data_IF_486234070225
#
_entry.id   IF_486234070225
#
_cell.length_a   1.000
_cell.length_b   1.000
_cell.length_c   1.000
_cell.angle_alpha   90.00
_cell.angle_beta   90.00
_cell.angle_gamma   90.00
#
_symmetry.space_group_name_H-M   'P 1'
#
loop_
_entity.id
_entity.type
_entity.pdbx_description
1 polymer ?
#
# COMPACT_ATOMS: atom_id res chain seq x y z
N UNK A 1 -1.93 7.25 0.32
CA UNK A 1 -1.29 7.94 0.87
C UNK A 1 -0.36 7.69 2.48
N UNK A 2 -0.32 6.00 2.68
CA UNK A 2 0.21 5.51 3.07
C UNK A 2 1.82 5.54 3.01
N UNK A 3 2.33 6.33 1.75
CA UNK A 3 3.27 6.46 0.60
C UNK A 3 4.28 6.56 1.67
N UNK A 4 4.26 8.04 2.10
CA UNK A 4 5.27 8.91 2.60
C UNK A 4 6.01 8.29 3.99
N UNK A 5 5.19 6.87 4.26
CA UNK A 5 6.03 6.61 5.94
C UNK A 5 5.96 4.90 6.11
N UNK A 6 5.37 4.34 4.77
CA UNK A 6 5.21 2.99 5.19
C UNK A 6 6.31 2.28 3.91
N UNK A 7 7.59 2.63 3.41
CA UNK A 7 7.99 2.46 2.67
C UNK A 7 8.53 0.83 2.85
N UNK A 8 7.84 0.48 3.34
CA UNK A 8 7.97 -1.15 3.45
C UNK A 8 7.62 -2.45 2.32
N UNK A 9 7.06 -1.51 1.14
CA UNK A 9 6.28 -2.35 -0.14
C UNK A 9 6.34 -1.51 -0.84
N UNK A 10 7.20 -1.43 -1.72
CA UNK A 10 6.60 -1.61 -3.87
C UNK A 10 5.58 -2.92 -4.45
N UNK A 11 6.19 -3.97 -3.79
CA UNK A 11 4.93 -4.90 -3.73
C UNK A 11 3.61 -5.25 -3.02
N UNK A 12 4.10 -4.60 -2.00
CA UNK A 12 3.20 -4.81 -0.84
C UNK A 12 2.25 -3.51 -0.73
N UNK A 13 2.71 -2.38 -1.63
CA UNK A 13 1.99 -1.06 -1.58
C UNK A 13 0.92 -1.60 -2.89
N UNK A 14 1.76 -2.29 -3.89
CA UNK A 14 0.72 -2.81 -4.86
C UNK A 14 -0.05 -3.56 -4.76
N UNK A 15 -0.03 -5.05 -3.52
CA UNK A 15 -0.96 -5.20 -2.99
C UNK A 15 -1.73 -4.51 -1.37
N UNK A 16 -1.08 -3.65 -1.28
CA UNK A 16 -1.80 -2.80 -0.39
C UNK A 16 -2.51 -1.54 -0.86
N UNK A 17 -2.26 -1.28 -1.73
CA UNK A 17 -3.69 -0.50 -2.76
C UNK A 17 -4.60 -1.42 -2.82
N UNK A 18 -4.20 -2.09 -3.41
CA UNK A 18 -4.83 -3.24 -3.21
C UNK A 18 -6.21 -4.06 -2.24
N UNK A 19 -5.60 -3.81 -1.73
CA UNK A 19 -5.35 -4.65 -0.02
C UNK A 19 -6.08 -3.52 0.55
N UNK A 20 -5.81 -2.51 0.42
CA UNK A 20 -6.41 -1.25 0.91
C UNK A 20 -8.15 -1.21 0.44
N UNK A 21 -8.28 -1.69 -0.68
CA UNK A 21 -9.72 -2.05 -1.03
C UNK A 21 -10.56 -3.58 -0.56
N UNK A 22 -9.60 -4.48 0.24
CA UNK A 22 -9.16 -5.77 0.38
C UNK A 22 -9.82 -5.90 1.58
N UNK A 23 -10.21 -5.06 2.57
CA UNK A 23 -10.57 -6.04 4.07
C UNK A 23 -11.89 -5.39 4.65
N UNK A 24 -12.97 -5.55 3.36
CA UNK A 24 -14.24 -5.17 4.06
C UNK A 24 -15.60 -5.73 2.97
N UNK A 25 -16.64 -6.74 3.85
CA UNK A 25 -17.38 -7.49 3.82
C UNK A 25 -18.19 -5.88 3.19
N UNK A 26 -19.13 -6.40 2.51
CA UNK A 26 -20.32 -5.57 1.56
C UNK A 26 -20.93 -4.33 2.35
N UNK A 27 -20.79 -3.93 3.37
CA UNK A 27 -20.99 -2.56 4.09
C UNK A 27 -20.11 -1.38 4.77
N UNK A 28 -18.81 -2.47 4.85
CA UNK A 28 -17.54 -1.56 5.28
C UNK A 28 -17.03 -0.64 3.95
N UNK A 29 -17.14 -1.37 3.32
CA UNK A 29 -16.61 -0.23 2.06
C UNK A 29 -17.02 1.02 1.90
N UNK A 30 -18.16 1.74 2.10
CA UNK A 30 -18.59 2.59 1.86
C UNK A 30 -18.61 3.71 3.07
N UNK A 31 -18.56 2.55 4.29
CA UNK A 31 -18.23 3.53 5.39
C UNK A 31 -16.84 3.40 5.67
N UNK A 32 -15.89 3.01 5.32
CA UNK A 32 -14.25 3.01 5.44
C UNK A 32 -13.94 3.96 4.37
N UNK A 33 -14.39 4.33 3.38
CA UNK A 33 -14.21 5.44 2.54
C UNK A 33 -14.46 6.89 2.99
N UNK A 34 -15.95 6.88 3.30
CA UNK A 34 -16.55 8.02 3.20
C UNK A 34 -16.18 8.48 5.28
N UNK A 35 -15.24 8.01 5.42
CA UNK A 35 -14.39 8.31 7.01
C UNK A 35 -12.70 8.34 6.50
N UNK A 36 -12.07 7.65 5.13
CA UNK A 36 -11.10 7.76 5.11
C UNK A 36 -10.46 9.42 5.07
N UNK A 37 -10.57 10.68 4.73
CA UNK A 37 -10.10 11.69 5.15
C UNK A 37 -9.55 12.06 6.51
N UNK A 38 -11.00 11.69 7.09
CA UNK A 38 -11.06 11.33 8.98
C UNK A 38 -9.34 10.32 9.33
N UNK A 39 -9.06 9.30 8.97
CA UNK A 39 -8.57 8.61 9.02
C UNK A 39 -7.36 8.87 8.85
N UNK A 40 -7.54 9.56 7.31
CA UNK A 40 -5.52 9.61 6.78
C UNK A 40 -5.29 11.65 7.78
N UNK A 41 -6.40 12.07 8.52
CA UNK A 41 -5.68 13.12 9.19
C UNK A 41 -5.16 12.80 10.46
N UNK A 42 -6.00 11.81 11.25
CA UNK A 42 -5.01 11.02 12.46
C UNK A 42 -4.20 11.08 12.17
N UNK A 43 -3.63 9.85 10.86
CA UNK A 43 -2.45 9.45 10.51
C UNK A 43 -1.72 10.28 10.66
N UNK A 44 -1.90 11.54 10.26
CA UNK A 44 -1.13 12.58 9.94
C UNK A 44 -0.41 12.81 11.21
N UNK A 45 -1.42 13.51 12.18
CA UNK A 45 -1.56 14.05 13.55
C UNK A 45 -0.36 13.34 14.35
N UNK A 46 -0.87 12.07 14.33
CA UNK A 46 0.51 10.69 14.99
C UNK A 46 1.45 11.06 14.89
N UNK A 47 2.13 12.02 13.38
CA UNK A 47 3.69 12.04 13.29
C UNK A 47 3.96 13.73 13.55
N UNK A 48 3.04 14.67 13.05
CA UNK A 48 3.28 15.66 13.14
C UNK A 48 2.94 16.67 14.55
N UNK A 49 2.16 16.51 14.75
CA UNK A 49 1.60 17.72 15.77
C UNK A 49 1.35 18.66 15.73
N UNK A 50 -0.16 18.89 14.75
CA UNK A 50 -0.67 19.22 14.23
C UNK A 50 -0.89 20.88 14.87
N UNK A 51 -0.76 22.17 14.32
CA UNK A 51 -1.37 23.62 14.82
C UNK A 51 -2.98 23.26 14.34
N UNK A 52 -3.77 24.30 14.83
CA UNK A 52 -4.75 24.51 14.53
C UNK A 52 -5.44 24.46 12.96
N UNK A 53 -4.43 25.61 12.07
CA UNK A 53 -4.60 25.90 11.10
C UNK A 53 -3.82 25.17 10.06
N UNK A 54 -3.07 24.45 10.22
CA UNK A 54 -2.74 22.83 9.83
C UNK A 54 -3.48 21.71 9.58
N UNK A 55 -4.43 21.55 10.36
CA UNK A 55 -5.48 20.55 10.22
C UNK A 55 -6.11 21.19 9.32
N UNK A 56 -6.83 22.22 9.59
CA UNK A 56 -8.24 22.82 8.77
C UNK A 56 -7.67 23.03 7.25
N UNK A 57 -6.81 22.85 7.31
CA UNK A 57 -5.93 23.26 5.12
C UNK A 57 -5.98 21.73 5.00
N UNK A 58 -5.30 20.78 5.96
CA UNK A 58 -5.48 19.71 5.40
C UNK A 58 -6.69 18.62 6.09
N UNK A 59 -7.14 19.08 6.47
CA UNK A 59 -8.86 18.34 6.20
C UNK A 59 -9.81 19.37 4.91
N UNK A 60 -9.59 20.28 4.24
CA UNK A 60 -10.04 21.03 3.65
C UNK A 60 -9.81 20.39 2.23
N UNK A 61 -8.14 19.84 1.94
CA UNK A 61 -7.33 19.27 0.90
C UNK A 61 -7.67 18.28 0.98
N UNK A 62 -8.02 17.53 1.72
CA UNK A 62 -8.30 15.99 1.75
C UNK A 62 -9.80 15.78 1.31
N UNK A 63 -10.49 16.66 1.27
CA UNK A 63 -12.23 16.81 1.14
C UNK A 63 -12.34 16.94 -0.57
N UNK A 64 -11.28 18.12 -0.72
CA UNK A 64 -11.38 18.19 -2.30
C UNK A 64 -10.45 17.05 -2.85
N UNK A 65 -9.34 16.14 -2.30
CA UNK A 65 -9.08 15.42 -3.22
C UNK A 65 -10.20 13.79 -3.03
N UNK A 66 -10.99 13.48 -2.36
CA UNK A 66 -11.23 12.68 -2.13
C UNK A 66 -12.94 12.98 -3.06
N UNK A 67 -13.32 14.22 -3.48
CA UNK A 67 -13.95 14.55 -3.54
C UNK A 67 -13.75 14.33 -5.53
N UNK A 68 -12.40 14.59 -5.57
CA UNK A 68 -12.03 14.39 -7.43
C UNK A 68 -11.61 12.82 -7.42
N UNK A 69 -11.43 12.49 -6.30
CA UNK A 69 -11.04 10.46 -6.59
C UNK A 69 -12.23 10.23 -6.72
N UNK A 70 -13.82 10.17 -5.99
CA UNK A 70 -14.84 9.76 -6.27
C UNK A 70 -15.02 9.95 -7.60
N UNK A 71 -15.60 11.27 -8.35
CA UNK A 71 -15.71 11.22 -9.79
C UNK A 71 -14.76 10.77 -10.34
N UNK A 72 -13.33 11.28 -10.34
CA UNK A 72 -12.66 10.66 -11.65
C UNK A 72 -11.57 9.11 -11.42
N UNK A 73 -11.75 8.07 -10.17
CA UNK A 73 -10.57 7.74 -10.57
C UNK A 73 -11.63 6.37 -9.84
N UNK A 74 -13.03 6.48 -9.24
CA UNK A 74 -13.79 5.39 -8.52
C UNK A 74 -14.24 4.57 -9.97
N UNK A 75 -14.56 5.53 -10.79
CA UNK A 75 -14.93 4.87 -11.75
C UNK A 75 -13.92 4.00 -12.77
N UNK A 76 -12.82 4.28 -13.22
CA UNK A 76 -11.93 4.01 -13.64
C UNK A 76 -11.55 2.03 -12.78
N UNK A 77 -11.79 2.54 -11.78
CA UNK A 77 -11.34 1.61 -10.78
C UNK A 77 -12.45 0.48 -10.78
N UNK A 78 -13.73 0.69 -10.99
CA UNK A 78 -14.42 -0.21 -11.37
C UNK A 78 -14.34 -0.78 -12.63
N UNK A 79 -14.00 -0.18 -13.76
CA UNK A 79 -13.69 -0.73 -14.90
C UNK A 79 -12.90 -1.63 -14.67
N UNK A 80 -11.88 -1.39 -13.88
CA UNK A 80 -10.24 -2.20 -13.51
C UNK A 80 -11.15 -3.58 -13.28
N UNK A 81 -11.70 -3.43 -11.84
CA UNK A 81 -12.32 -4.66 -11.57
C UNK A 81 -12.81 -5.21 -12.34
N UNK A 82 -13.93 -4.69 -13.20
CA UNK A 82 -14.78 -5.58 -14.29
C UNK A 82 -13.87 -6.09 -14.93
N UNK A 83 -13.00 -5.38 -15.41
CA UNK A 83 -12.08 -6.60 -16.28
C UNK A 83 -10.67 -7.54 -15.26
N UNK A 84 -10.47 -7.55 -14.47
CA UNK A 84 -9.86 -8.02 -13.15
C UNK A 84 -11.03 -9.53 -12.85
N UNK A 85 -12.29 -9.41 -12.67
CA UNK A 85 -12.81 -10.39 -12.80
C UNK A 85 -13.04 -11.42 -13.91
N UNK A 86 -13.39 -10.78 -15.36
CA UNK A 86 -13.11 -11.42 -16.40
C UNK A 86 -11.74 -12.36 -16.36
N UNK A 87 -10.65 -11.65 -16.19
CA UNK A 87 -9.12 -12.58 -16.10
C UNK A 87 -9.49 -13.53 -15.13
N UNK A 88 -10.03 -13.11 -14.28
CA UNK A 88 -9.44 -13.96 -12.79
C UNK A 88 -10.51 -15.31 -12.86
N UNK A 89 -11.36 -15.36 -14.15
CA UNK A 89 -12.74 -16.57 -14.30
C UNK A 89 -11.60 -17.87 -14.61
N UNK A 90 -10.68 -17.52 -15.51
CA UNK A 90 -9.79 -18.83 -16.07
C UNK A 90 -8.46 -19.10 -15.36
N UNK A 91 -8.32 -18.39 -14.58
CA UNK A 91 -6.85 -18.36 -13.98
C UNK A 91 -5.85 -17.21 -14.88
N UNK A 92 -5.05 -16.87 -13.98
CA UNK A 92 -3.86 -15.73 -14.18
C UNK A 92 -2.54 -16.37 -14.96
N UNK A 93 -2.26 -15.50 -16.17
CA UNK A 93 -1.01 -15.61 -16.23
C UNK A 93 0.35 -14.82 -16.17
N UNK A 94 0.86 -14.91 -17.00
CA UNK A 94 1.86 -13.86 -16.85
C UNK A 94 1.68 -12.16 -17.54
N UNK A 95 1.18 -12.46 -18.54
CA UNK A 95 0.17 -11.24 -19.11
C UNK A 95 -0.43 -10.45 -18.31
N UNK A 96 -1.49 -11.02 -17.77
CA UNK A 96 -2.68 -11.03 -16.57
C UNK A 96 -1.85 -10.07 -15.29
N UNK A 97 -0.89 -10.68 -14.69
CA UNK A 97 0.06 -10.21 -13.76
C UNK A 97 0.93 -8.81 -14.02
N UNK A 98 1.41 -9.12 -15.58
CA UNK A 98 1.97 -7.46 -16.01
C UNK A 98 0.83 -6.03 -16.21
N UNK A 99 -0.21 -6.77 -16.66
CA UNK A 99 -1.23 -5.95 -16.88
C UNK A 99 -1.92 -5.21 -15.63
N UNK A 100 -1.99 -6.20 -14.51
CA UNK A 100 -2.63 -5.26 -12.59
C UNK A 100 -1.12 -4.38 -12.76
N UNK A 101 -0.25 -5.20 -12.88
CA UNK A 101 0.83 -3.56 -12.23
C UNK A 101 0.91 -2.22 -13.12
N UNK A 102 0.59 -2.77 -14.19
CA UNK A 102 0.58 -1.61 -15.38
C UNK A 102 -0.79 -0.39 -14.78
N UNK A 103 -1.80 -0.99 -14.70
CA UNK A 103 -3.14 -0.36 -13.98
C UNK A 103 -2.27 0.05 -12.80
N UNK A 104 -2.21 -0.07 -11.49
CA UNK A 104 -1.89 0.05 -10.77
C UNK A 104 -0.84 0.82 -10.30
N UNK A 105 -0.04 0.85 -11.02
CA UNK A 105 1.02 2.24 -11.57
C UNK A 105 0.27 3.15 -11.96
N UNK A 106 -0.70 3.12 -13.35
CA UNK A 106 -1.58 4.50 -13.45
C UNK A 106 -2.28 4.86 -12.35
N UNK A 107 -3.20 4.34 -11.69
CA UNK A 107 -3.49 4.70 -10.81
C UNK A 107 -2.62 5.62 -9.59
N UNK A 108 -1.71 4.66 -9.07
CA UNK A 108 -0.31 5.79 -8.64
C UNK A 108 -0.11 6.80 -8.93
N UNK A 109 0.63 6.96 -10.09
CA UNK A 109 0.43 8.35 -10.91
C UNK A 109 -0.51 9.25 -10.89
N UNK A 110 -1.60 8.87 -11.23
CA UNK A 110 -2.76 10.16 -11.04
C UNK A 110 -3.46 10.09 -10.08
N UNK A 111 -3.04 9.46 -8.71
CA UNK A 111 -3.19 10.01 -7.23
C UNK A 111 -1.82 11.14 -7.18
N UNK A 112 -0.27 10.86 -7.39
CA UNK A 112 0.71 11.76 -7.20
C UNK A 112 0.32 13.00 -7.94
N UNK A 113 0.02 12.91 -9.20
CA UNK A 113 -0.29 14.14 -9.65
C UNK A 113 -0.98 14.95 -9.21
N UNK A 114 -2.13 14.47 -9.02
CA UNK A 114 -2.94 15.08 -8.22
C UNK A 114 -2.79 16.18 -6.95
N UNK A 115 -2.09 14.85 -6.17
CA UNK A 115 -1.69 15.66 -4.83
C UNK A 115 -0.84 16.18 -4.47
N UNK A 116 0.14 16.13 -5.52
CA UNK A 116 2.02 16.44 -5.22
C UNK A 116 1.89 18.25 -5.21
N UNK A 117 0.80 18.72 -5.20
CA UNK A 117 0.95 20.43 -4.43
C UNK A 117 0.34 20.43 -3.64
N UNK A 118 -0.91 19.89 -3.13
CA UNK A 118 -1.02 20.12 -2.12
C UNK A 118 -0.36 19.39 -0.84
N UNK A 119 0.64 17.90 -0.85
CA UNK A 119 1.59 17.50 -0.11
C UNK A 119 3.09 18.43 0.07
N UNK A 120 2.71 19.04 -1.30
CA UNK A 120 4.44 20.19 -0.86
C UNK A 120 4.21 21.32 -0.22
N UNK A 121 2.58 22.04 -0.25
CA UNK A 121 2.20 23.06 0.32
C UNK A 121 1.68 22.71 1.83
N UNK A 122 1.92 21.90 2.52
CA UNK A 122 1.63 21.12 3.61
C UNK A 122 2.75 21.02 4.21
N UNK A 123 3.98 20.20 3.40
CA UNK A 123 5.59 19.98 4.07
C UNK A 123 6.28 21.68 3.96
N UNK A 124 5.75 22.64 3.17
CA UNK A 124 6.69 23.53 3.59
C UNK A 124 5.99 24.05 4.58
N UNK A 125 4.52 24.15 5.19
CA UNK A 125 4.28 24.61 6.90
C UNK A 125 4.93 23.89 7.89
N UNK A 126 5.38 22.50 7.76
CA UNK A 126 5.91 22.15 8.46
C UNK A 126 7.23 22.77 9.44
N UNK A 127 6.92 22.89 10.90
CA UNK A 127 8.61 23.61 11.58
C UNK A 127 9.46 23.05 12.53
N UNK A 128 10.28 23.05 12.93
CA UNK A 128 11.17 22.31 13.47
C UNK A 128 11.23 21.72 14.72
N UNK A 129 9.71 21.88 15.32
CA UNK A 129 9.25 21.10 16.50
C UNK A 129 8.43 19.94 16.17
N UNK A 130 7.73 20.23 14.68
CA UNK A 130 7.32 19.03 14.23
C UNK A 130 7.89 18.12 13.19
N UNK A 131 8.99 18.13 13.32
CA UNK A 131 10.27 17.47 12.14
C UNK A 131 11.03 17.26 13.49
N UNK A 132 11.27 17.26 15.10
CA UNK A 132 11.68 17.02 15.83
C UNK A 132 10.64 15.76 16.91
N UNK A 133 9.27 16.02 16.75
CA UNK A 133 8.28 15.10 17.02
C UNK A 133 8.07 13.88 15.43
N UNK A 134 8.61 14.36 13.93
CA UNK A 134 8.14 13.31 13.74
C UNK A 134 9.08 12.31 13.86
N UNK A 135 10.30 12.96 13.86
CA UNK A 135 11.78 11.98 14.19
C UNK A 135 11.56 11.10 15.46
N UNK A 136 11.20 11.78 16.47
CA UNK A 136 10.98 10.73 17.74
C UNK A 136 9.74 9.75 16.96
N UNK A 137 8.99 9.87 16.53
CA UNK A 137 7.89 8.80 16.14
C UNK A 137 8.48 7.39 15.33
N UNK A 138 9.37 8.62 14.64
CA UNK A 138 10.04 7.16 13.88
C UNK A 138 10.80 6.00 14.54
N UNK A 139 11.86 6.87 15.67
CA UNK A 139 12.18 6.07 16.44
C UNK A 139 11.61 5.24 17.67
N UNK A 140 10.13 5.93 17.91
CA UNK A 140 9.56 5.44 18.88
C UNK A 140 8.68 3.70 18.11
N UNK A 141 8.60 4.16 16.80
CA UNK A 141 7.92 3.02 16.45
C UNK A 141 8.43 1.57 16.51
N UNK A 142 8.96 1.21 17.03
CA UNK A 142 9.69 0.03 16.93
C UNK A 142 9.13 -1.43 16.95
N UNK A 143 8.01 -1.17 17.15
CA UNK A 143 6.70 -2.08 17.47
C UNK A 143 6.54 -2.51 16.22
N UNK A 144 6.49 -1.75 14.74
CA UNK A 144 5.82 -2.01 13.44
C UNK A 144 6.29 -3.64 13.08
N UNK A 145 5.24 -4.23 12.39
CA UNK A 145 5.83 -5.39 11.47
C UNK A 145 7.05 -6.01 10.91
N UNK A 146 7.74 -5.21 10.56
CA UNK A 146 9.12 -4.81 9.93
C UNK A 146 10.05 -5.09 11.13
N UNK A 147 10.17 -4.23 11.88
CA UNK A 147 10.86 -4.16 12.86
C UNK A 147 11.19 -5.74 13.61
N UNK A 148 9.61 -5.78 14.30
CA UNK A 148 9.24 -7.38 14.69
C UNK A 148 9.91 -8.51 13.91
N UNK A 149 9.87 -8.41 12.66
CA UNK A 149 10.25 -9.41 11.85
C UNK A 149 11.59 -9.33 12.07
N UNK A 150 12.72 -8.22 12.03
CA UNK A 150 13.72 -8.30 11.82
C UNK A 150 14.79 -8.88 13.37
N UNK A 151 14.03 -8.88 14.24
CA UNK A 151 13.98 -9.68 15.47
C UNK A 151 13.66 -11.41 15.78
N UNK A 152 13.10 -11.67 14.66
CA UNK A 152 12.73 -13.07 14.92
C UNK A 152 13.58 -14.16 14.32
N UNK A 153 13.56 -15.17 15.32
CA UNK A 153 14.34 -16.36 14.43
C UNK A 153 13.47 -16.93 13.22
N UNK A 154 14.46 -17.87 12.34
CA UNK A 154 13.91 -18.60 10.89
C UNK A 154 12.88 -19.00 11.52
N UNK A 155 12.31 -19.70 12.47
CA UNK A 155 10.87 -20.62 12.68
C UNK A 155 9.70 -19.11 12.88
N UNK A 156 10.08 -18.39 13.95
CA UNK A 156 9.33 -17.52 14.02
C UNK A 156 8.49 -16.49 12.57
N UNK A 157 9.61 -16.27 11.94
CA UNK A 157 9.77 -15.39 10.72
C UNK A 157 8.60 -16.27 9.72
N UNK A 158 9.24 -17.57 9.85
CA UNK A 158 8.04 -18.27 8.93
C UNK A 158 7.06 -18.44 9.30
N UNK A 159 6.67 -18.50 10.67
CA UNK A 159 5.35 -18.72 10.53
C UNK A 159 4.48 -17.53 10.74
N UNK A 160 5.12 -15.97 11.18
CA UNK A 160 4.66 -15.45 11.19
C UNK A 160 4.17 -14.43 10.04
N UNK A 161 4.98 -15.25 8.40
CA UNK A 161 4.57 -14.76 7.19
C UNK A 161 3.88 -15.50 6.72
N UNK A 162 3.53 -16.76 7.08
CA UNK A 162 2.34 -18.15 6.83
C UNK A 162 1.03 -17.57 7.35
N UNK A 163 1.55 -17.57 8.19
CA UNK A 163 -0.08 -16.94 9.02
C UNK A 163 -0.95 -15.64 8.18
N UNK A 164 0.35 -14.39 8.20
CA UNK A 164 -0.44 -13.31 7.47
C UNK A 164 -0.39 -14.12 5.87
N UNK A 165 0.20 -14.90 4.96
CA UNK A 165 0.22 -15.18 3.50
C UNK A 165 -1.68 -16.09 4.08
N UNK A 166 -1.49 -17.20 4.40
CA UNK A 166 -3.09 -17.76 4.96
C UNK A 166 -4.23 -16.91 5.43
N UNK A 167 -4.21 -15.84 6.11
CA UNK A 167 -4.87 -14.92 6.56
C UNK A 167 -5.77 -13.68 5.54
N UNK A 168 -4.60 -13.52 4.65
CA UNK A 168 -4.89 -12.82 3.38
C UNK A 168 -5.39 -13.38 2.26
N UNK A 169 -5.23 -15.04 2.10
CA UNK A 169 -5.92 -15.67 1.09
C UNK A 169 -7.19 -15.80 1.26
N UNK A 170 -7.27 -16.38 2.64
CA UNK A 170 -8.70 -16.43 3.39
C UNK A 170 -9.83 -15.80 3.13
N UNK A 171 -9.02 -14.21 3.29
CA UNK A 171 -9.83 -13.19 3.41
C UNK A 171 -10.13 -13.19 1.95
N UNK A 172 -9.90 -13.97 1.00
CA UNK A 172 -10.39 -13.56 -0.27
C UNK A 172 -11.14 -14.87 -0.96
N UNK A 173 -10.59 -15.88 -1.00
CA UNK A 173 -11.27 -17.63 -1.35
C UNK A 173 -11.85 -18.15 -0.50
N UNK A 174 -12.05 -17.47 0.63
CA UNK A 174 -12.70 -18.18 1.45
C UNK A 174 -11.61 -19.33 2.53
N UNK A 175 -12.19 -20.47 3.00
CA UNK A 175 -11.27 -21.12 3.67
C UNK A 175 -10.34 -22.12 2.23
N UNK A 176 -8.91 -22.03 3.39
CA UNK A 176 -7.81 -23.15 2.64
C UNK A 176 -7.82 -24.30 3.06
N UNK A 177 -8.13 -25.40 1.88
CA UNK A 177 -7.76 -26.27 1.98
C UNK A 177 -6.36 -26.96 2.30
N UNK A 178 -6.55 -28.16 2.89
CA UNK A 178 -4.49 -28.69 3.92
C UNK A 178 -4.22 -28.92 2.64
N UNK A 179 -4.34 -29.18 1.25
CA UNK A 179 -3.71 -29.40 0.28
C UNK A 179 -3.08 -28.03 -0.49
N UNK A 180 -4.00 -26.95 -0.49
CA UNK A 180 -3.11 -25.72 -0.61
C UNK A 180 -2.52 -24.85 0.29
N UNK A 181 -3.08 -24.94 1.78
CA UNK A 181 -1.66 -24.87 3.22
C UNK A 181 -0.25 -25.36 2.48
N UNK A 182 -0.44 -26.93 2.62
CA UNK A 182 0.85 -27.64 2.52
C UNK A 182 1.58 -26.87 1.00
N UNK A 183 0.96 -26.43 -0.33
CA UNK A 183 1.81 -26.39 -1.29
C UNK A 183 2.59 -24.60 -1.10
N UNK A 184 1.63 -23.87 -0.29
CA UNK A 184 1.30 -22.33 -0.09
C UNK A 184 2.91 -22.54 0.93
N UNK A 185 3.00 -23.10 1.97
CA UNK A 185 4.05 -23.55 2.84
C UNK A 185 5.22 -23.71 2.40
N UNK A 186 5.21 -24.51 1.14
CA UNK A 186 6.53 -24.95 0.48
C UNK A 186 6.95 -23.59 -0.32
N UNK A 187 6.11 -22.84 -0.80
CA UNK A 187 6.21 -21.66 -1.77
C UNK A 187 7.15 -20.58 -1.25
N UNK A 188 6.73 -20.64 -0.10
CA UNK A 188 6.46 -19.01 0.71
C UNK A 188 7.96 -19.44 1.68
N UNK A 189 8.65 -18.87 1.32
CA UNK A 189 10.28 -18.84 2.47
C UNK A 189 10.72 -17.58 3.43
N UNK A 190 10.77 -18.37 4.76
CA UNK A 190 11.15 -16.80 5.15
C UNK A 190 12.77 -16.30 4.65
N UNK A 191 12.64 -14.87 4.45
CA UNK A 191 14.26 -14.05 4.00
C UNK A 191 14.10 -13.27 4.82
N UNK A 192 15.15 -13.44 6.34
CA UNK A 192 15.89 -12.51 6.81
C UNK A 192 16.47 -11.54 6.39
N UNK A 193 17.21 -11.55 5.17
CA UNK A 193 17.64 -10.48 4.80
C UNK A 193 17.34 -9.86 4.01
N UNK A 194 16.15 -9.77 3.37
CA UNK A 194 14.82 -9.17 2.27
C UNK A 194 14.63 -8.32 3.65
N UNK A 195 14.01 -8.94 5.00
CA UNK A 195 13.54 -8.06 5.70
C UNK A 195 14.62 -7.16 6.45
N UNK A 196 15.97 -7.50 6.70
CA UNK A 196 17.01 -6.18 7.18
C UNK A 196 17.25 -5.65 6.08
N UNK A 197 17.17 -6.00 4.63
CA UNK A 197 17.12 -4.75 3.23
C UNK A 197 16.11 -3.84 3.68
N UNK A 198 14.56 -4.06 3.60
CA UNK A 198 13.70 -3.34 3.66
C UNK A 198 13.74 -2.33 4.84
N UNK A 199 14.30 -2.71 6.25
CA UNK A 199 14.59 -2.22 7.36
C UNK A 199 15.33 -0.83 6.96
N UNK A 200 16.59 -1.25 6.64
CA UNK A 200 17.71 0.14 5.81
C UNK A 200 17.47 0.62 5.32
N UNK A 201 16.35 0.34 3.99
CA UNK A 201 15.49 1.29 3.14
C UNK A 201 14.84 2.00 3.88
N UNK A 202 14.18 1.68 4.55
CA UNK A 202 13.12 2.54 5.49
C UNK A 202 13.69 3.31 5.94
N UNK A 203 14.56 3.05 7.10
CA UNK A 203 15.78 4.28 7.81
C UNK A 203 16.54 5.17 6.73
N UNK A 204 16.78 5.01 5.60
CA UNK A 204 17.23 5.77 4.84
C UNK A 204 16.29 6.71 4.37
N UNK A 205 15.30 6.30 4.22
CA UNK A 205 14.26 7.16 3.92
C UNK A 205 13.72 8.06 4.79
N UNK A 206 13.24 7.26 6.18
CA UNK A 206 13.37 8.25 7.11
C UNK A 206 14.17 9.54 7.35
N UNK A 207 15.89 9.22 7.16
CA UNK A 207 16.79 10.30 7.38
C UNK A 207 16.61 11.56 6.38
N UNK A 208 16.37 10.90 5.19
CA UNK A 208 16.56 11.76 3.72
C UNK A 208 14.88 12.54 3.73
N UNK A 209 14.48 12.41 4.49
CA UNK A 209 13.09 13.46 4.59
C UNK A 209 13.00 14.04 5.51
N UNK A 210 13.99 13.61 6.52
CA UNK A 210 14.08 14.32 8.02
C UNK A 210 15.47 15.63 7.37
N UNK A 211 15.72 15.28 6.65
CA UNK A 211 17.16 16.30 6.06
C UNK A 211 15.94 17.18 5.17
N UNK A 212 15.48 16.65 4.00
CA UNK A 212 14.72 17.46 3.16
C UNK A 212 13.80 18.58 4.45
N UNK A 213 13.15 17.94 4.87
CA UNK A 213 12.29 18.79 6.08
C UNK A 213 12.80 20.23 6.78
N UNK A 214 14.24 19.87 6.97
CA UNK A 214 15.16 20.97 7.51
C UNK A 214 15.71 21.95 6.63
N UNK A 215 15.95 21.68 5.41
CA UNK A 215 16.14 22.62 4.45
C UNK A 215 15.08 22.88 3.68
N UNK A 216 14.45 24.05 3.64
CA UNK A 216 13.25 24.75 3.18
C UNK A 216 13.49 25.11 2.03
N UNK A 217 14.89 25.25 1.76
CA UNK A 217 15.19 25.98 0.35
C UNK A 217 15.46 24.69 -0.57
N UNK A 218 16.32 23.45 -0.07
CA UNK A 218 16.00 22.69 -0.63
C UNK A 218 14.44 21.72 -0.95
N UNK A 219 13.90 21.95 0.00
CA UNK A 219 12.60 20.95 0.21
C UNK A 219 11.75 22.08 -1.12
N UNK A 220 11.75 23.17 -0.79
CA UNK A 220 10.56 24.31 -1.96
C UNK A 220 11.66 23.65 -3.76
N UNK A 221 12.83 23.59 -4.09
CA UNK A 221 13.45 22.74 -4.90
C UNK A 221 12.95 21.61 -5.78
N UNK A 222 12.96 20.69 -4.58
CA UNK A 222 13.54 18.82 -4.79
C UNK A 222 12.09 18.40 -4.40
N UNK A 223 10.78 18.83 -3.85
CA UNK A 223 9.45 18.65 -3.26
C UNK A 223 9.21 17.32 -4.41
N UNK A 224 8.53 18.38 -5.30
CA UNK A 224 8.47 17.82 -6.62
C UNK A 224 8.73 16.64 -7.19
N UNK A 225 10.33 16.67 -7.23
CA UNK A 225 11.17 15.89 -7.59
C UNK A 225 10.60 14.06 -6.67
N UNK A 226 10.83 14.78 -5.49
CA UNK A 226 11.16 14.03 -3.85
C UNK A 226 10.01 12.84 -4.03
N UNK A 227 8.51 13.47 -4.60
CA UNK A 227 7.61 13.20 -4.17
C UNK A 227 7.01 11.91 -5.96
N UNK A 228 7.69 12.21 -6.87
CA UNK A 228 7.34 11.78 -8.26
C UNK A 228 7.85 10.46 -8.31
N UNK A 229 9.20 10.58 -7.72
CA UNK A 229 10.27 9.68 -7.84
C UNK A 229 10.76 8.65 -6.86
N UNK A 230 9.97 8.44 -6.51
CA UNK A 230 10.31 7.61 -4.77
C UNK A 230 11.48 6.68 -4.79
N UNK A 231 11.99 5.93 -6.01
CA UNK A 231 13.10 5.33 -6.31
C UNK A 231 14.66 6.20 -6.22
N UNK A 232 14.15 7.21 -6.20
CA UNK A 232 15.91 8.26 -6.05
C UNK A 232 15.83 8.22 -4.55
N UNK A 233 15.17 7.47 -3.23
CA UNK A 233 15.55 7.17 -2.21
C UNK A 233 16.13 6.11 -1.46
N UNK A 234 15.87 5.29 -2.83
CA UNK A 234 15.90 3.94 -2.50
C UNK A 234 17.79 3.45 -1.68
N UNK A 235 17.74 2.92 -1.18
CA UNK A 235 19.59 2.30 -0.84
C UNK A 235 19.77 1.55 -2.35
N UNK A 236 21.10 1.28 -2.47
CA UNK A 236 21.10 0.44 -3.93
C UNK A 236 21.12 -0.97 -3.62
N UNK A 237 21.15 -1.30 -2.71
CA UNK A 237 20.93 -2.45 -2.28
C UNK A 237 19.35 -3.12 -2.31
N UNK A 238 18.48 -1.83 -1.82
CA UNK A 238 17.31 -2.10 -2.34
C UNK A 238 16.92 -2.26 -3.64
N UNK A 239 17.54 -1.12 -4.42
CA UNK A 239 17.17 -1.52 -6.18
C UNK A 239 17.57 -2.48 -6.49
N UNK A 240 18.81 -2.63 -5.91
CA UNK A 240 19.26 -4.11 -7.09
C UNK A 240 18.35 -5.77 -6.52
N UNK A 241 17.47 -5.67 -5.29
CA UNK A 241 17.14 -6.36 -5.00
C UNK A 241 16.10 -6.83 -4.76
N UNK A 242 15.06 -5.82 -5.21
CA UNK A 242 13.38 -5.50 -5.24
C UNK A 242 13.31 -6.47 -6.93
N UNK A 243 13.85 -6.33 -7.22
CA UNK A 243 13.80 -6.74 -9.13
C UNK A 243 13.35 -7.91 -9.22
N UNK A 244 14.58 -8.77 -8.40
CA UNK A 244 14.47 -9.69 -8.17
C UNK A 244 12.78 -10.61 -7.25
N UNK A 245 12.95 -9.94 -5.75
CA UNK A 245 11.85 -9.82 -5.60
C UNK A 245 10.55 -10.43 -5.97
N UNK A 246 10.26 -9.15 -7.08
CA UNK A 246 9.15 -8.62 -7.87
C UNK A 246 8.59 -10.08 -8.83
N UNK A 247 9.82 -10.26 -9.25
CA UNK A 247 9.99 -11.76 -10.08
C UNK A 247 9.31 -12.93 -9.34
N UNK A 248 10.55 -13.29 -7.95
CA UNK A 248 10.02 -14.11 -7.04
C UNK A 248 8.23 -13.94 -6.50
N UNK A 249 7.79 -13.09 -6.50
CA UNK A 249 6.35 -12.59 -6.11
C UNK A 249 5.58 -12.88 -7.19
N UNK A 250 5.82 -12.67 -8.37
CA UNK A 250 4.72 -12.81 -9.92
C UNK A 250 4.86 -14.57 -9.95
N UNK A 251 5.82 -14.72 -9.90
CA UNK A 251 6.26 -16.86 -9.94
C UNK A 251 5.15 -17.02 -8.90
N UNK A 252 5.52 -16.92 -7.54
CA UNK A 252 4.37 -17.46 -5.94
C UNK A 252 2.87 -17.23 -6.33
N UNK A 253 2.60 -15.78 -7.28
CA UNK A 253 1.30 -15.55 -7.41
C UNK A 253 0.55 -16.51 -8.16
N UNK A 254 1.00 -16.73 -9.17
CA UNK A 254 0.79 -17.63 -10.57
C UNK A 254 0.61 -18.88 -9.95
N UNK A 255 1.99 -19.60 -9.19
CA UNK A 255 1.27 -21.45 -8.42
C UNK A 255 0.69 -20.78 -7.18
N UNK A 256 0.13 -19.62 -7.08
CA UNK A 256 -1.05 -19.88 -5.69
C UNK A 256 -2.60 -20.09 -6.52
N UNK A 257 -2.88 -18.74 -7.74
CA UNK A 257 -3.58 -19.19 -8.68
C UNK A 257 -4.07 -20.13 -9.32
N UNK A 258 -2.74 -21.01 -9.82
CA UNK A 258 -2.88 -22.51 -10.04
C UNK A 258 -3.56 -23.54 -9.27
N UNK A 259 -3.96 -23.29 -8.33
CA UNK A 259 -4.44 -24.30 -7.02
C UNK A 259 -5.85 -23.56 -6.70
N UNK A 260 -6.24 -22.91 -7.23
CA UNK A 260 -7.47 -22.13 -6.51
C UNK A 260 -8.64 -22.78 -7.32
N UNK A 261 -9.56 -23.45 -6.12
CA UNK A 261 -10.54 -24.00 -6.88
C UNK A 261 -11.83 -23.31 -7.23
N UNK A 262 -12.49 -23.97 -8.30
CA UNK A 262 -13.84 -23.34 -8.94
C UNK A 262 -14.74 -22.49 -8.17
N UNK A 263 -15.21 -22.78 -6.75
CA UNK A 263 -16.05 -22.11 -5.65
C UNK A 263 -15.39 -21.12 -5.53
N UNK A 264 -13.75 -21.29 -5.17
CA UNK A 264 -12.69 -20.26 -4.33
C UNK A 264 -13.12 -19.19 -5.77
N UNK A 265 -13.00 -19.17 -6.71
CA UNK A 265 -13.11 -18.33 -7.94
C UNK A 265 -14.38 -17.29 -7.97
N UNK A 266 -15.11 -18.35 -7.80
CA UNK A 266 -17.10 -18.08 -7.88
C UNK A 266 -16.81 -16.66 -6.77
N UNK A 267 -16.51 -16.87 -5.16
CA UNK A 267 -16.53 -16.53 -3.96
C UNK A 267 -15.87 -15.18 -4.20
N UNK A 268 -14.37 -15.14 -5.05
CA UNK A 268 -13.92 -14.00 -5.50
C UNK A 268 -14.46 -13.28 -6.33
N UNK A 269 -15.27 -13.25 -7.66
CA UNK A 269 -16.49 -12.91 -8.23
C UNK A 269 -17.31 -12.20 -7.46
N UNK A 270 -18.13 -12.90 -6.65
CA UNK A 270 -19.31 -12.18 -5.85
C UNK A 270 -18.61 -11.10 -4.75
N UNK A 271 -17.17 -11.12 -3.91
CA UNK A 271 -16.50 -9.89 -3.28
C UNK A 271 -16.49 -8.55 -4.22
N UNK A 272 -15.33 -8.72 -5.27
CA UNK A 272 -15.82 -8.07 -6.47
C UNK A 272 -16.71 -7.34 -7.04
N UNK A 273 -17.86 -8.44 -7.10
CA UNK A 273 -19.47 -7.38 -7.68
C UNK A 273 -20.22 -6.44 -6.32
N UNK A 274 -19.64 -7.19 -5.03
CA UNK A 274 -19.81 -6.64 -3.97
C UNK A 274 -18.94 -4.90 -3.92
N UNK A 275 -17.63 -4.95 -4.03
CA UNK A 275 -17.05 -4.00 -4.51
C UNK A 275 -17.03 -2.74 -5.46
N UNK A 276 -17.93 -3.48 -6.72
CA UNK A 276 -18.21 -2.71 -7.52
C UNK A 276 -19.38 -1.74 -7.10
N UNK A 277 -20.11 -2.69 -7.09
CA UNK A 277 -21.36 -2.06 -6.16
C UNK A 277 -21.07 -0.50 -5.64
N UNK A 278 -20.69 -1.34 -4.48
CA UNK A 278 -20.21 0.38 -3.25
C UNK A 278 -19.18 0.96 -4.37
N UNK A 279 -18.61 1.00 -4.87
CA UNK A 279 -17.84 1.92 -5.61
C UNK A 279 -18.46 2.53 -6.74
N UNK A 280 -19.17 1.77 -7.59
CA UNK A 280 -20.50 2.78 -8.23
C UNK A 280 -21.76 3.71 -7.59
N UNK A 281 -22.28 3.02 -6.29
CA UNK A 281 -22.89 4.21 -5.38
C UNK A 281 -21.92 5.10 -4.88
N UNK A 282 -20.56 4.93 -4.54
CA UNK A 282 -20.14 6.14 -3.99
C UNK A 282 -19.58 7.29 -4.96
N UNK A 283 -19.60 6.51 -6.38
CA UNK A 283 -19.03 7.58 -7.39
C UNK A 283 -20.60 8.34 -8.18
N UNK A 284 -21.47 7.84 -7.84
CA UNK A 284 -22.67 7.99 -8.28
C UNK A 284 -23.18 7.64 -9.82
N UNK A 285 -22.79 6.53 -10.35
CA UNK A 285 -22.81 5.82 -11.97
C UNK A 285 -23.32 4.59 -11.52
#
# INVERSE_FOLDING_TARGET
>A
MRIFIKQSTNYKSLFFILALFICISCSTTKVAYNFANVWVVNWFESYFNFRESQRAELEKKLDQFFDWHRKSELPKIVLFLEDFKVRHKDGFDKEDINWVKTELNLFWQRILINAEKDIASFLLTVDDSQIFDMNKKFHEKEDDTLTKQSKMSLVELRQDILERTYKALENWLGDLEPSQKEKIEIWTQPDPYWVAVKLRNRKKFQSDLIELLRSKDTLKQNIYSWISNPESHWTDEYKTIIKTKIKEWEIITIRIDSIILPSQREHVAEKIDDIISDLKDLSGI
#
